data_IF_555058447784
#
_entry.id   IF_555058447784
#
_cell.length_a   1.000
_cell.length_b   1.000
_cell.length_c   1.000
_cell.angle_alpha   90.00
_cell.angle_beta   90.00
_cell.angle_gamma   90.00
#
_symmetry.space_group_name_H-M   'P 1'
#
loop_
_entity.id
_entity.type
_entity.pdbx_description
1 polymer ?
#
# COMPACT_ATOMS: atom_id res chain seq x y z
N UNK A 1 16.97 -24.64 -14.18
CA UNK A 1 16.24 -23.54 -13.05
C UNK A 1 15.54 -22.94 -13.68
N UNK A 2 14.36 -23.06 -12.31
CA UNK A 2 12.97 -22.78 -12.53
C UNK A 2 12.82 -21.14 -13.24
N UNK A 3 12.56 -20.82 -13.98
CA UNK A 3 12.02 -19.26 -14.74
C UNK A 3 10.79 -19.42 -13.27
N UNK A 4 10.89 -18.41 -12.83
CA UNK A 4 9.59 -17.82 -12.47
C UNK A 4 8.51 -17.55 -13.15
N UNK A 5 7.42 -18.26 -12.73
CA UNK A 5 5.83 -18.40 -13.85
C UNK A 5 5.72 -16.62 -14.02
N UNK A 6 5.56 -16.44 -15.28
CA UNK A 6 4.32 -15.21 -15.80
C UNK A 6 3.25 -14.75 -14.64
N UNK A 7 3.30 -13.46 -14.50
CA UNK A 7 1.96 -12.97 -13.17
C UNK A 7 1.44 -11.84 -14.75
N UNK A 8 0.08 -12.04 -14.06
CA UNK A 8 -0.80 -11.41 -15.28
C UNK A 8 -1.70 -10.43 -14.25
N UNK A 9 -2.30 -9.48 -15.29
CA UNK A 9 -2.82 -9.17 -14.14
C UNK A 9 -3.74 -7.75 -14.98
N UNK A 10 -4.84 -7.06 -14.66
CA UNK A 10 -5.68 -5.57 -15.24
C UNK A 10 -6.38 -5.19 -15.25
N UNK A 11 -7.00 -4.16 -15.55
CA UNK A 11 -8.58 -3.75 -14.96
C UNK A 11 -9.39 -4.43 -14.33
N UNK A 12 -10.08 -3.63 -13.52
CA UNK A 12 -11.29 -4.16 -12.93
C UNK A 12 -12.52 -4.83 -14.18
N UNK A 13 -12.58 -4.18 -14.94
CA UNK A 13 -13.66 -4.72 -16.17
C UNK A 13 -13.27 -5.70 -16.87
N UNK A 14 -12.04 -5.65 -16.72
CA UNK A 14 -11.17 -6.56 -18.06
C UNK A 14 -10.26 -6.50 -18.99
N UNK A 15 -11.19 -5.22 -19.76
CA UNK A 15 -11.28 -4.55 -21.28
C UNK A 15 -9.52 -4.27 -21.33
N UNK A 16 -8.40 -4.13 -19.93
CA UNK A 16 -7.28 -4.38 -20.23
C UNK A 16 -6.60 -5.38 -19.49
N UNK A 17 -5.56 -6.18 -20.16
CA UNK A 17 -4.46 -7.36 -19.22
C UNK A 17 -3.53 -7.38 -19.44
N UNK A 18 -2.73 -7.23 -19.27
CA UNK A 18 -1.09 -7.29 -18.97
C UNK A 18 -0.13 -8.45 -18.50
N UNK A 19 1.25 -8.92 -18.66
CA UNK A 19 1.63 -9.86 -18.14
C UNK A 19 3.24 -8.95 -17.89
N UNK A 20 3.53 -10.12 -17.03
CA UNK A 20 4.92 -9.43 -16.71
C UNK A 20 5.53 -11.06 -16.41
N UNK A 21 6.73 -11.15 -17.57
CA UNK A 21 7.91 -12.07 -17.74
C UNK A 21 9.05 -12.10 -16.82
N UNK A 22 9.16 -12.21 -15.07
CA UNK A 22 9.80 -12.07 -14.47
C UNK A 22 9.49 -11.80 -13.23
N UNK A 23 10.78 -11.67 -12.14
CA UNK A 23 10.13 -11.01 -10.44
C UNK A 23 10.16 -9.86 -10.71
N UNK A 24 9.35 -8.52 -10.75
CA UNK A 24 9.56 -7.13 -10.43
C UNK A 24 10.22 -6.96 -9.12
N UNK A 25 11.27 -6.02 -9.98
CA UNK A 25 12.58 -5.55 -9.16
C UNK A 25 12.51 -5.20 -8.10
N UNK A 26 11.23 -4.76 -7.79
CA UNK A 26 11.05 -3.80 -6.48
C UNK A 26 9.77 -3.52 -5.95
N UNK A 27 9.07 -3.17 -4.62
CA UNK A 27 7.73 -3.42 -4.98
C UNK A 27 7.61 -2.84 -3.40
N UNK A 28 6.66 -1.67 -3.40
CA UNK A 28 6.48 -1.02 -1.76
C UNK A 28 5.05 -0.76 -1.94
N UNK A 29 5.11 0.34 -1.03
CA UNK A 29 3.42 1.91 -0.55
C UNK A 29 4.05 3.06 -1.20
N UNK A 30 3.48 3.32 -1.92
CA UNK A 30 3.51 5.02 -2.54
C UNK A 30 2.25 5.78 -1.46
N UNK A 31 2.24 7.03 -0.46
CA UNK A 31 1.84 7.60 0.12
C UNK A 31 1.39 8.55 -0.25
N UNK A 32 2.24 9.37 -1.74
CA UNK A 32 1.82 10.86 -2.00
C UNK A 32 0.79 11.03 -2.30
N UNK A 33 0.23 12.78 -2.35
CA UNK A 33 -0.76 13.16 -2.66
C UNK A 33 -1.34 12.44 -4.30
N UNK A 34 -0.76 12.85 -5.08
CA UNK A 34 -0.93 12.59 -6.31
C UNK A 34 -1.29 11.06 -6.82
N UNK A 35 -0.62 10.06 -5.94
CA UNK A 35 -0.97 8.60 -6.16
C UNK A 35 -2.27 8.64 -5.44
N UNK A 36 -2.57 9.35 -4.36
CA UNK A 36 -4.06 9.40 -3.58
C UNK A 36 -4.97 9.93 -4.82
N UNK A 37 -4.82 11.22 -5.60
CA UNK A 37 -6.00 11.76 -5.95
C UNK A 37 -6.00 11.33 -7.48
N UNK A 38 -5.09 9.92 -7.81
CA UNK A 38 -4.80 9.75 -9.58
C UNK A 38 -5.92 8.11 -9.06
N UNK A 39 -5.42 7.58 -8.44
CA UNK A 39 -6.48 6.02 -7.74
C UNK A 39 -7.60 6.02 -7.21
N UNK A 40 -7.69 7.17 -6.50
CA UNK A 40 -8.50 7.79 -5.03
C UNK A 40 -8.15 6.71 -3.76
N UNK A 41 -7.46 5.63 -3.69
CA UNK A 41 -6.43 4.96 -2.87
C UNK A 41 -5.90 5.53 -1.48
N UNK A 42 -6.25 4.98 -0.71
CA UNK A 42 -5.50 6.26 0.76
C UNK A 42 -3.90 5.69 0.52
N UNK A 43 -3.21 3.87 -0.06
CA UNK A 43 -2.23 4.20 -0.19
C UNK A 43 -2.36 2.98 -1.61
N UNK A 44 -1.18 3.45 -2.31
CA UNK A 44 -0.45 2.40 -3.74
C UNK A 44 0.49 1.20 -3.27
N UNK A 45 -0.16 0.34 -3.58
CA UNK A 45 1.00 -0.52 -3.90
C UNK A 45 1.45 -0.67 -5.36
N UNK A 46 3.12 0.03 -5.48
CA UNK A 46 3.46 -0.16 -6.78
C UNK A 46 5.23 -0.79 -6.57
N UNK A 47 5.08 -1.52 -7.75
CA UNK A 47 6.01 -2.49 -8.11
C UNK A 47 6.71 -2.31 -9.29
N UNK A 48 7.95 -1.99 -9.34
CA UNK A 48 9.10 -1.54 -10.47
C UNK A 48 9.00 -2.89 -11.34
N UNK A 49 9.26 -3.17 -12.77
CA UNK A 49 9.47 -3.90 -13.39
C UNK A 49 10.22 -3.23 -14.49
N UNK A 50 11.39 -4.57 -15.32
CA UNK A 50 11.84 -3.81 -16.29
C UNK A 50 10.85 -3.61 -17.87
N UNK A 51 11.31 -2.51 -18.66
CA UNK A 51 10.42 -2.51 -19.43
C UNK A 51 9.53 -3.59 -20.27
N UNK A 52 11.43 -4.20 -20.92
CA UNK A 52 11.33 -5.16 -22.01
C UNK A 52 10.75 -6.99 -21.36
N UNK A 53 10.53 -6.59 -20.22
CA UNK A 53 9.56 -7.93 -19.18
C UNK A 53 8.23 -7.50 -19.27
N UNK A 54 7.10 -6.34 -19.45
CA UNK A 54 6.41 -6.09 -19.37
C UNK A 54 5.55 -5.58 -20.90
N UNK A 55 4.37 -6.53 -20.80
CA UNK A 55 3.45 -6.63 -22.12
C UNK A 55 1.82 -6.47 -21.78
N UNK A 56 1.63 -5.48 -22.70
CA UNK A 56 -0.29 -6.00 -22.91
C UNK A 56 -0.58 -7.16 -23.43
N UNK A 57 -1.70 -7.84 -22.85
CA UNK A 57 -2.28 -9.01 -23.87
C UNK A 57 -3.43 -8.35 -24.46
N UNK A 58 -4.03 -7.13 -23.84
CA UNK A 58 -5.60 -7.23 -24.40
C UNK A 58 -5.72 -5.57 -24.30
N UNK A 59 -5.73 -4.93 -24.79
CA UNK A 59 -6.77 -3.50 -25.02
C UNK A 59 -5.77 -2.17 -24.57
N UNK A 60 -5.66 -1.21 -24.82
CA UNK A 60 -4.65 -0.01 -24.80
C UNK A 60 -5.14 0.92 -23.52
N UNK A 61 -3.94 1.00 -22.60
CA UNK A 61 -4.87 2.40 -21.63
C UNK A 61 -4.70 3.62 -21.76
N UNK A 62 -5.94 4.55 -20.82
CA UNK A 62 -5.87 6.19 -21.64
C UNK A 62 -4.62 6.90 -21.20
N UNK A 63 -4.10 7.53 -21.72
CA UNK A 63 -2.53 8.66 -20.97
C UNK A 63 -3.13 9.66 -20.12
N UNK A 64 -2.46 10.07 -19.30
CA UNK A 64 -2.62 11.07 -18.22
C UNK A 64 -1.00 11.50 -18.12
N UNK A 65 -0.70 12.66 -18.46
CA UNK A 65 0.76 13.37 -18.22
C UNK A 65 0.53 13.94 -16.88
N UNK A 66 0.74 13.58 -16.02
CA UNK A 66 0.48 14.22 -14.48
C UNK A 66 2.00 15.15 -13.65
N UNK A 67 2.90 15.14 -15.08
CA UNK A 67 4.06 15.72 -14.88
C UNK A 67 5.35 16.09 -15.71
N UNK A 68 5.41 16.61 -16.37
CA UNK A 68 6.47 16.94 -17.46
C UNK A 68 7.47 15.81 -17.59
N UNK A 69 7.42 14.93 -16.70
CA UNK A 69 8.51 13.49 -16.85
C UNK A 69 7.15 12.17 -16.49
N UNK A 70 6.53 12.42 -15.91
CA UNK A 70 5.57 11.28 -15.36
C UNK A 70 4.34 11.07 -16.06
N UNK A 71 4.14 10.24 -16.76
CA UNK A 71 2.82 9.71 -17.00
C UNK A 71 2.18 8.49 -16.33
N UNK A 72 0.83 8.44 -16.05
CA UNK A 72 -0.38 7.67 -15.54
C UNK A 72 -0.98 6.89 -16.81
N UNK A 73 -1.34 5.53 -16.68
CA UNK A 73 -2.08 5.16 -17.97
C UNK A 73 -2.78 4.41 -16.98
N UNK A 74 -4.21 4.22 -17.33
CA UNK A 74 -5.46 3.96 -16.62
C UNK A 74 -6.69 3.27 -17.75
N UNK A 75 -7.04 2.44 -17.04
CA UNK A 75 -8.62 2.33 -17.82
C UNK A 75 -9.65 3.08 -18.22
N UNK A 76 -9.72 3.44 -19.89
CA UNK A 76 -10.68 4.33 -20.07
C UNK A 76 -12.05 4.36 -19.99
N UNK A 77 -12.26 3.26 -19.44
CA UNK A 77 -13.54 2.24 -19.20
C UNK A 77 -14.11 2.09 -17.66
N UNK A 78 -13.20 2.04 -16.69
CA UNK A 78 -13.29 1.51 -15.46
C UNK A 78 -12.49 2.42 -14.60
N UNK A 79 -11.84 3.62 -15.00
CA UNK A 79 -11.00 4.41 -14.27
C UNK A 79 -9.79 3.19 -13.39
N UNK A 80 -9.57 2.19 -13.75
CA UNK A 80 -8.25 1.67 -13.16
C UNK A 80 -7.46 2.04 -13.09
N UNK A 81 -6.29 2.54 -12.57
CA UNK A 81 -4.82 2.85 -12.79
C UNK A 81 -3.76 1.51 -12.96
N UNK A 82 -3.35 1.63 -13.92
CA UNK A 82 -2.17 0.12 -14.51
C UNK A 82 -0.87 0.57 -13.88
N UNK A 83 -0.52 1.99 -14.43
CA UNK A 83 1.13 1.99 -14.89
C UNK A 83 1.66 3.16 -14.22
N UNK A 84 2.66 3.76 -14.01
CA UNK A 84 3.23 4.75 -13.92
C UNK A 84 4.83 4.72 -15.00
N UNK A 85 4.82 5.43 -16.07
CA UNK A 85 5.85 5.63 -16.69
C UNK A 85 6.91 7.21 -16.62
N UNK A 86 7.96 6.63 -16.58
CA UNK A 86 8.90 7.81 -16.09
C UNK A 86 9.56 8.35 -17.94
N UNK A 87 9.76 9.55 -18.10
CA UNK A 87 10.65 9.52 -19.15
C UNK A 87 12.28 9.74 -19.09
N UNK A 88 12.40 10.07 -17.85
CA UNK A 88 14.15 9.93 -17.37
C UNK A 88 14.29 8.45 -16.71
N UNK A 89 13.39 7.60 -16.78
CA UNK A 89 13.61 6.19 -16.63
C UNK A 89 12.45 5.46 -16.97
N UNK A 90 13.20 5.53 -18.85
CA UNK A 90 12.44 5.01 -19.94
C UNK A 90 12.51 2.95 -19.86
N UNK A 91 13.42 2.94 -19.13
CA UNK A 91 13.57 1.30 -18.98
C UNK A 91 13.12 0.99 -18.28
N UNK A 92 11.54 1.39 -17.35
CA UNK A 92 11.37 0.78 -16.17
C UNK A 92 10.00 1.31 -16.63
N UNK A 93 9.04 0.30 -15.86
CA UNK A 93 7.46 0.81 -15.66
C UNK A 93 7.28 0.27 -13.91
N UNK A 94 6.30 1.67 -13.54
CA UNK A 94 6.03 0.88 -12.02
C UNK A 94 4.52 0.89 -12.37
N UNK A 95 4.02 -0.07 -11.93
CA UNK A 95 2.85 -1.31 -11.98
C UNK A 95 2.26 -1.07 -10.97
N UNK A 96 1.15 -0.48 -10.50
CA UNK A 96 0.06 -0.74 -9.24
C UNK A 96 -0.40 -2.09 -9.27
N UNK A 97 0.30 -2.98 -8.59
CA UNK A 97 0.70 -4.05 -8.18
C UNK A 97 -0.79 -5.23 -7.66
N UNK A 98 -1.53 -4.30 -7.20
CA UNK A 98 -2.97 -4.35 -6.56
C UNK A 98 -3.97 -4.61 -7.90
N UNK A 99 -3.62 -4.39 -8.94
CA UNK A 99 -4.00 -4.99 -10.35
C UNK A 99 -3.35 -6.28 -10.57
N UNK A 100 -2.66 -6.98 -10.04
CA UNK A 100 -2.28 -8.37 -10.75
C UNK A 100 -3.37 -9.51 -10.21
N UNK A 101 -3.64 -10.42 -10.44
CA UNK A 101 -4.44 -11.48 -10.18
C UNK A 101 -4.20 -12.30 -9.07
N UNK A 102 -3.14 -11.99 -8.92
CA UNK A 102 -2.32 -12.56 -7.55
C UNK A 102 -1.42 -11.69 -6.92
N UNK A 103 -1.74 -10.96 -6.20
CA UNK A 103 -0.79 -9.39 -5.79
C UNK A 103 -0.43 -10.29 -4.59
N UNK A 104 -0.72 -11.24 -4.15
CA UNK A 104 0.22 -11.64 -2.60
C UNK A 104 1.51 -12.49 -3.07
N UNK A 105 1.60 -11.94 -4.59
CA UNK A 105 2.95 -12.78 -4.75
C UNK A 105 4.19 -11.77 -5.00
N UNK A 106 3.79 -10.85 -4.54
CA UNK A 106 4.97 -9.81 -4.17
C UNK A 106 4.84 -9.30 -2.55
N UNK A 107 5.91 -9.04 -2.08
CA UNK A 107 5.85 -8.48 -0.94
C UNK A 107 6.07 -7.31 -0.19
N UNK A 108 5.70 -6.30 -0.46
CA UNK A 108 6.06 -5.14 -0.31
C UNK A 108 7.51 -5.08 0.84
N UNK A 109 8.50 -3.80 0.91
CA UNK A 109 9.90 -3.91 1.04
C UNK A 109 9.99 -2.52 2.26
N UNK A 110 9.09 -1.95 1.51
CA UNK A 110 9.26 0.15 1.96
C UNK A 110 7.89 0.63 1.76
N UNK A 111 7.88 1.97 2.42
CA UNK A 111 6.71 2.95 2.50
C UNK A 111 7.93 4.19 2.23
N UNK A 112 6.86 4.94 0.81
CA UNK A 112 7.52 6.50 0.19
C UNK A 112 6.63 7.19 0.57
N UNK A 113 6.77 8.96 0.77
CA UNK A 113 5.79 9.72 1.14
C UNK A 113 5.41 9.67 2.07
N UNK A 114 5.72 8.53 3.06
CA UNK A 114 5.10 8.39 4.42
C UNK A 114 4.54 9.66 5.11
N UNK A 115 5.27 11.00 4.40
CA UNK A 115 5.13 12.12 5.57
C UNK A 115 3.41 12.82 5.04
N UNK A 116 3.27 12.68 3.89
CA UNK A 116 1.87 13.00 3.16
C UNK A 116 1.17 11.49 3.35
N UNK A 117 0.90 10.40 3.80
CA UNK A 117 -0.13 9.87 4.56
C UNK A 117 -1.42 9.96 4.94
N UNK A 118 -2.32 9.35 4.09
CA UNK A 118 -3.91 9.78 4.48
C UNK A 118 -3.70 9.97 5.62
N UNK A 119 -4.85 10.76 6.28
CA UNK A 119 -4.54 11.22 7.86
C UNK A 119 -5.60 10.09 8.26
N UNK A 120 -5.01 9.68 9.51
CA UNK A 120 -6.15 8.55 10.57
C UNK A 120 -5.77 7.26 9.77
N UNK A 121 -4.67 6.65 8.74
CA UNK A 121 -4.66 5.79 8.44
C UNK A 121 -2.89 5.16 8.88
N UNK A 122 -2.66 4.72 9.87
CA UNK A 122 -1.08 4.31 10.42
C UNK A 122 -1.01 2.89 10.14
N UNK A 123 0.22 2.56 9.47
CA UNK A 123 0.63 1.10 9.36
C UNK A 123 1.51 0.44 9.82
N UNK A 124 1.00 0.18 11.16
CA UNK A 124 1.90 -0.61 11.66
C UNK A 124 2.79 -1.64 11.34
N UNK A 125 3.64 -2.14 10.43
CA UNK A 125 4.59 -2.85 10.32
C UNK A 125 6.00 -2.09 10.40
N UNK A 126 7.04 -3.39 9.82
CA UNK A 126 8.40 -3.58 10.55
C UNK A 126 9.40 -2.83 9.14
N UNK A 127 8.40 -2.64 8.46
CA UNK A 127 8.91 -2.20 7.00
C UNK A 127 9.21 -0.70 6.92
N UNK A 128 10.65 0.03 6.37
CA UNK A 128 11.29 1.32 6.25
C UNK A 128 10.24 2.02 5.28
N UNK A 129 10.30 3.27 6.44
CA UNK A 129 9.15 4.53 6.15
C UNK A 129 9.85 5.72 5.66
N UNK A 130 10.13 5.94 4.41
CA UNK A 130 10.75 7.22 4.27
C UNK A 130 9.39 8.60 3.96
N UNK A 131 9.84 9.54 4.75
CA UNK A 131 8.97 10.59 4.60
C UNK A 131 8.79 11.34 2.83
N UNK A 132 9.21 11.68 2.08
CA UNK A 132 9.87 11.53 0.86
C UNK A 132 10.08 10.58 -0.25
N UNK A 133 10.19 11.29 -1.32
CA UNK A 133 10.63 9.99 -2.79
C UNK A 133 12.16 9.08 -2.83
N UNK A 134 12.84 9.73 -1.28
CA UNK A 134 13.85 9.22 -1.28
C UNK A 134 14.60 7.69 -0.83
N UNK A 135 13.40 6.62 -2.08
CA UNK A 135 14.12 5.58 -2.01
C UNK A 135 15.58 5.46 -2.61
N UNK A 136 15.98 6.50 -3.96
CA UNK A 136 16.99 6.42 -4.26
C UNK A 136 18.13 6.89 -3.31
N UNK A 137 18.36 7.29 -2.17
CA UNK A 137 19.22 7.49 -1.31
C UNK A 137 19.27 6.34 -0.30
N UNK A 138 18.22 5.38 -0.53
CA UNK A 138 18.70 4.48 0.72
C UNK A 138 19.12 3.18 -0.15
N UNK A 139 18.89 3.00 -1.59
CA UNK A 139 19.44 1.48 -2.38
C UNK A 139 20.88 2.06 -2.30
N UNK A 140 21.46 3.11 -2.33
CA UNK A 140 22.99 3.42 -2.07
C UNK A 140 23.57 3.05 -1.18
N UNK A 141 23.36 3.02 0.24
CA UNK A 141 23.57 3.07 1.76
C UNK A 141 23.48 1.25 1.71
N UNK A 142 22.87 0.30 0.81
CA UNK A 142 23.44 -1.08 0.76
C UNK A 142 24.72 -1.66 0.41
N UNK A 143 25.95 0.00 0.43
CA UNK A 143 27.16 -0.67 0.56
C UNK A 143 27.62 -0.51 2.04
N UNK A 144 27.47 -1.74 2.75
CA UNK A 144 28.38 -2.01 3.85
C UNK A 144 28.83 -0.74 4.39
N UNK A 145 28.55 -0.20 5.54
CA UNK A 145 29.07 0.92 6.36
C UNK A 145 28.39 0.38 7.94
N UNK A 146 28.80 -0.44 8.42
CA UNK A 146 28.84 -0.25 10.22
C UNK A 146 30.51 0.39 10.28
N UNK A 147 30.11 1.60 10.96
CA UNK A 147 31.77 2.38 11.61
C UNK A 147 30.99 1.82 12.95
N UNK A 148 30.70 0.93 13.32
CA UNK A 148 30.87 0.44 14.74
C UNK A 148 31.44 -0.95 14.63
N UNK A 149 32.59 -1.10 15.52
CA UNK A 149 34.05 -1.89 15.58
C UNK A 149 33.26 -3.04 15.89
N UNK A 150 33.19 -4.32 15.36
CA UNK A 150 33.07 -5.17 15.85
C UNK A 150 33.35 -6.85 14.89
N UNK A 151 34.47 -7.39 14.50
CA UNK A 151 35.09 -8.20 14.28
C UNK A 151 34.07 -9.43 14.02
N UNK A 152 34.49 -9.83 12.69
CA UNK A 152 34.59 -11.32 12.12
C UNK A 152 33.19 -11.65 11.11
N UNK A 153 32.91 -12.34 10.40
CA UNK A 153 32.37 -13.40 9.33
C UNK A 153 31.31 -13.19 8.51
N UNK A 154 31.66 -12.64 7.46
CA UNK A 154 30.45 -12.93 6.43
C UNK A 154 29.89 -13.93 6.73
N UNK A 155 28.55 -14.31 6.40
CA UNK A 155 27.78 -15.67 5.47
C UNK A 155 26.51 -14.69 4.75
N UNK A 156 26.54 -15.17 3.36
CA UNK A 156 24.98 -14.27 2.92
C UNK A 156 23.59 -14.85 3.13
N UNK A 157 22.45 -14.64 2.39
CA UNK A 157 20.96 -14.96 3.00
C UNK A 157 20.65 -15.75 3.07
N UNK A 158 19.62 -16.35 3.59
CA UNK A 158 18.05 -17.39 3.86
C UNK A 158 19.05 -18.96 4.45
N UNK A 159 18.57 -18.97 5.62
CA UNK A 159 17.50 -20.37 5.82
C UNK A 159 16.64 -20.48 6.86
N UNK A 160 15.55 -21.09 6.78
CA UNK A 160 15.07 -21.59 8.09
C UNK A 160 15.60 -22.08 8.92
N UNK A 161 15.32 -22.60 10.40
CA UNK A 161 14.94 -23.58 11.12
C UNK A 161 15.10 -23.71 12.16
N UNK A 162 13.55 -23.91 12.77
CA UNK A 162 13.30 -24.44 14.04
C UNK A 162 13.88 -24.02 15.18
N UNK A 163 13.14 -23.56 16.15
CA UNK A 163 12.55 -23.64 17.46
C UNK A 163 14.41 -23.67 18.83
N UNK A 164 14.25 -22.90 19.49
CA UNK A 164 14.46 -23.15 20.66
C UNK A 164 14.03 -22.17 21.49
N UNK A 165 12.79 -22.20 22.42
CA UNK A 165 12.35 -21.39 22.88
C UNK A 165 12.72 -20.44 24.23
N UNK A 166 12.41 -19.16 24.00
CA UNK A 166 12.43 -18.31 25.59
C UNK A 166 11.06 -17.79 25.56
N UNK A 167 10.48 -19.03 26.56
CA UNK A 167 9.21 -18.25 27.45
C UNK A 167 9.19 -16.60 27.87
N UNK A 168 8.72 -15.83 27.41
CA UNK A 168 8.43 -14.76 28.08
C UNK A 168 7.18 -14.80 29.41
N UNK A 169 8.28 -15.03 30.70
CA UNK A 169 7.58 -14.59 31.98
C UNK A 169 5.77 -13.98 31.14
N UNK A 170 5.05 -14.60 31.44
CA UNK A 170 3.62 -13.18 31.71
C UNK A 170 3.65 -13.67 33.29
N UNK A 171 3.83 -12.25 33.72
CA UNK A 171 3.22 -12.46 34.79
C UNK A 171 1.70 -12.43 34.98
N UNK A 172 1.55 -13.79 35.44
CA UNK A 172 -0.33 -14.10 35.55
C UNK A 172 -0.27 -13.03 36.94
N UNK A 173 -1.11 -12.24 37.22
CA UNK A 173 -1.48 -12.02 38.20
C UNK A 173 -3.00 -12.82 39.30
N UNK A 174 -2.44 -13.11 39.98
CA UNK A 174 -3.55 -13.99 40.87
C UNK A 174 -5.31 -13.77 41.02
N UNK A 175 -5.68 -14.38 40.56
CA UNK A 175 -7.16 -14.09 41.48
C UNK A 175 -7.59 -13.60 42.95
N UNK A 176 -7.86 -12.93 43.35
CA UNK A 176 -8.33 -13.32 45.04
C UNK A 176 -8.37 -14.45 45.44
N UNK A 177 -8.65 -14.48 46.29
CA UNK A 177 -9.47 -16.00 47.61
C UNK A 177 -10.69 -16.13 46.83
N UNK A 178 -11.39 -15.52 46.19
CA UNK A 178 -12.55 -15.92 45.98
C UNK A 178 -12.89 -15.72 44.04
N UNK A 179 -12.05 -15.48 43.46
CA UNK A 179 -11.95 -15.79 42.23
C UNK A 179 -12.64 -14.71 41.36
N UNK A 180 -12.92 -13.60 41.73
CA UNK A 180 -13.24 -12.08 40.71
C UNK A 180 -11.71 -11.48 40.15
N UNK A 181 -11.91 -10.97 39.01
CA UNK A 181 -11.31 -10.16 38.06
C UNK A 181 -11.41 -8.55 38.93
N UNK A 182 -10.25 -7.89 39.08
CA UNK A 182 -9.93 -6.91 39.76
C UNK A 182 -9.86 -5.62 38.02
N UNK A 183 -10.58 -4.49 38.71
CA UNK A 183 -11.28 -3.80 37.85
C UNK A 183 -10.84 -2.39 37.41
N UNK A 184 -9.69 -2.41 35.83
CA UNK A 184 -9.41 -1.48 35.62
C UNK A 184 -10.09 -1.15 34.05
N UNK A 185 -10.70 -1.21 34.04
CA UNK A 185 -12.13 -1.43 32.43
C UNK A 185 -13.11 -0.58 32.35
N UNK A 186 -13.20 0.14 33.76
CA UNK A 186 -14.93 0.38 33.61
C UNK A 186 -14.89 2.43 33.65
N UNK A 187 -13.59 2.92 32.91
CA UNK A 187 -13.80 4.46 32.85
C UNK A 187 -13.54 4.57 31.61
N UNK A 188 -14.34 4.61 30.43
CA UNK A 188 -14.25 5.43 29.03
C UNK A 188 -15.99 5.16 28.21
N UNK A 189 -16.29 4.53 28.40
CA UNK A 189 -17.74 4.02 28.01
C UNK A 189 -19.04 5.00 28.23
N UNK A 190 -18.79 5.84 28.91
CA UNK A 190 -20.28 6.68 29.71
C UNK A 190 -20.15 8.70 29.03
N UNK A 191 -19.32 8.99 27.80
CA UNK A 191 -19.35 10.04 27.50
C UNK A 191 -20.20 10.28 25.89
N UNK A 192 -20.63 9.46 25.35
CA UNK A 192 -21.00 9.35 23.94
C UNK A 192 -21.95 8.57 23.74
N UNK A 193 -23.66 8.77 24.49
CA UNK A 193 -24.48 8.77 24.59
C UNK A 193 -25.72 9.88 24.46
N UNK A 194 -24.91 10.98 24.51
CA UNK A 194 -25.76 12.11 25.02
C UNK A 194 -25.75 13.41 24.03
N UNK A 195 -25.55 13.25 22.80
CA UNK A 195 -24.91 14.44 21.29
C UNK A 195 -26.28 13.51 20.20
N UNK A 196 -26.95 12.88 20.55
CA UNK A 196 -27.97 12.43 19.19
C UNK A 196 -29.09 12.45 19.51
N UNK A 197 -29.36 12.99 20.26
CA UNK A 197 -31.20 13.42 20.57
C UNK A 197 -31.52 14.81 20.70
N UNK A 198 -31.27 15.28 19.60
CA UNK A 198 -31.85 17.16 19.06
C UNK A 198 -31.90 17.60 17.90
N UNK A 199 -31.83 16.64 16.57
CA UNK A 199 -31.97 17.78 15.51
C UNK A 199 -33.43 17.35 14.83
N UNK A 200 -34.33 17.89 15.07
CA UNK A 200 -35.77 17.93 14.53
C UNK A 200 -35.59 18.10 12.67
N UNK A 201 -36.38 16.92 12.47
CA UNK A 201 -36.87 17.01 10.76
C UNK A 201 -37.30 18.79 10.71
N UNK A 202 -36.74 18.93 9.77
CA UNK A 202 -37.45 20.74 9.37
C UNK A 202 -38.32 19.57 7.94
N UNK A 203 -39.60 19.97 7.54
CA UNK A 203 -40.67 19.53 6.55
C UNK A 203 -39.38 20.35 5.23
N UNK A 204 -39.94 19.67 4.15
CA UNK A 204 -39.77 19.94 2.66
C UNK A 204 -40.37 20.93 2.23
N UNK A 205 -40.23 22.03 1.48
CA UNK A 205 -40.98 22.66 0.85
C UNK A 205 -41.53 22.25 -0.21
N UNK A 206 -43.08 22.54 -0.65
CA UNK A 206 -43.72 21.92 -1.76
C UNK A 206 -43.05 22.07 -3.03
N UNK A 207 -43.00 21.14 -4.05
CA UNK A 207 -42.86 21.42 -5.38
C UNK A 207 -44.01 22.12 -5.96
N UNK A 208 -43.64 23.24 -6.85
CA UNK A 208 -44.05 23.61 -7.59
C UNK A 208 -44.11 23.17 -9.24
N UNK A 209 -45.67 22.96 -9.19
CA UNK A 209 -45.91 22.18 -10.77
C UNK A 209 -45.59 23.98 -11.81
N UNK A 210 -45.44 23.52 -13.21
CA UNK A 210 -45.13 24.32 -14.21
C UNK A 210 -47.19 24.96 -14.27
N UNK A 211 -46.87 26.35 -14.76
CA UNK A 211 -48.58 26.51 -15.38
C UNK A 211 -48.02 26.18 -16.69
N UNK A 212 -49.36 26.47 -17.40
CA UNK A 212 -49.27 26.24 -18.75
C UNK A 212 -49.24 27.14 -19.89
N UNK A 213 -48.45 27.58 -20.99
CA UNK A 213 -48.81 28.28 -22.02
C UNK A 213 -47.93 29.71 -21.50
#
# INVERSE_FOLDING_TARGET
>A
MAHPEPMEGGCACGAIRYRIAGVPTDAGFCHCRLCQRTTGAAVVASASVPIDAFEYLRGEPTVYASSAWGERRFCGRCGAQLEYRRSDAPQTVEINYATLDEPSRLRPAWHVWYGDRFPGIEIDDDLPKYDDGGREWAAHRGQCAGAGRVRKRIRPFCENERGTGRRRATRVLKPDSRGNPTPASAIRRAALRARFSRRSLRPSPPSRTPAPA
#
